data_IF_514649713897
#
_entry.id   IF_514649713897
#
_cell.length_a   1.000
_cell.length_b   1.000
_cell.length_c   1.000
_cell.angle_alpha   90.00
_cell.angle_beta   90.00
_cell.angle_gamma   90.00
#
_symmetry.space_group_name_H-M   'P 1'
#
loop_
_entity.id
_entity.type
_entity.pdbx_description
1 polymer ?
#
# COMPACT_ATOMS: atom_id res chain seq x y z
N UNK A 1 1.31 29.36 7.66
CA UNK A 1 1.61 28.96 9.03
C UNK A 1 1.84 27.38 9.24
N UNK A 2 3.02 27.06 9.12
CA UNK A 2 3.62 25.87 9.34
C UNK A 2 3.09 24.86 10.25
N UNK A 3 2.17 25.59 11.25
CA UNK A 3 1.76 24.78 12.47
C UNK A 3 -0.04 24.05 11.92
N UNK A 4 -0.23 25.03 11.25
CA UNK A 4 -1.82 24.48 10.80
C UNK A 4 -1.46 23.55 9.35
N UNK A 5 -0.31 23.83 8.47
CA UNK A 5 -0.28 22.85 7.26
C UNK A 5 0.13 21.26 7.75
N UNK A 6 1.29 21.40 8.98
CA UNK A 6 0.85 19.97 9.76
C UNK A 6 -0.14 19.44 10.28
N UNK A 7 -1.15 19.98 11.30
CA UNK A 7 -2.06 19.50 11.63
C UNK A 7 -2.82 19.28 10.32
N UNK A 8 -2.99 19.91 9.35
CA UNK A 8 -4.09 19.58 8.64
C UNK A 8 -3.43 18.11 7.52
N UNK A 9 -2.24 18.10 7.43
CA UNK A 9 -1.25 16.60 6.95
C UNK A 9 -1.74 15.79 7.92
N UNK A 10 -1.68 15.80 8.96
CA UNK A 10 -1.46 14.56 10.29
C UNK A 10 -3.37 14.36 10.01
N UNK A 11 -4.08 15.39 9.88
CA UNK A 11 -5.78 15.08 10.15
C UNK A 11 -5.90 14.30 8.44
N UNK A 12 -5.67 14.82 7.75
CA UNK A 12 -6.02 14.39 5.99
C UNK A 12 -5.39 12.34 6.32
N UNK A 13 -4.44 12.45 6.81
CA UNK A 13 -4.04 11.38 6.83
C UNK A 13 -4.84 9.98 7.97
N UNK A 14 -5.07 10.69 8.95
CA UNK A 14 -6.00 9.79 9.82
C UNK A 14 -7.24 9.83 9.43
N UNK A 15 -7.66 10.54 8.28
CA UNK A 15 -8.93 10.32 7.61
C UNK A 15 -8.80 9.36 7.26
N UNK A 16 -7.62 9.53 6.05
CA UNK A 16 -7.13 8.37 4.98
C UNK A 16 -7.10 7.19 5.74
N UNK A 17 -6.43 6.57 6.70
CA UNK A 17 -5.92 5.10 7.09
C UNK A 17 -7.44 4.60 7.12
N UNK A 18 -8.45 4.85 7.69
CA UNK A 18 -9.70 4.09 7.31
C UNK A 18 -10.09 3.83 6.40
N UNK A 19 -10.54 4.51 5.62
CA UNK A 19 -10.68 4.38 4.10
C UNK A 19 -10.04 3.03 3.42
N UNK A 20 -8.26 3.73 3.34
CA UNK A 20 -7.78 2.60 3.24
C UNK A 20 -7.73 1.15 3.98
N UNK A 21 -7.94 0.81 5.00
CA UNK A 21 -7.71 0.09 5.85
C UNK A 21 -9.54 -0.73 5.55
N UNK A 22 -10.41 -0.57 5.32
CA UNK A 22 -11.64 -0.75 4.21
C UNK A 22 -11.18 -1.10 3.26
N UNK A 23 -10.62 -0.56 2.20
CA UNK A 23 -9.97 -1.15 0.98
C UNK A 23 -9.13 -2.17 0.75
N UNK A 24 -8.54 -2.29 2.05
CA UNK A 24 -7.58 -3.62 1.54
C UNK A 24 -8.42 -4.29 2.37
N UNK A 25 -9.18 -4.48 3.27
CA UNK A 25 -10.27 -5.54 3.84
C UNK A 25 -10.94 -6.16 2.33
N UNK A 26 -11.52 -5.42 1.59
CA UNK A 26 -12.72 -5.32 0.53
C UNK A 26 -11.96 -6.25 -0.91
N UNK A 27 -10.33 -5.53 -0.94
CA UNK A 27 -9.61 -5.74 -1.54
C UNK A 27 -9.65 -7.91 -1.63
N UNK A 28 -9.04 -8.06 -0.46
CA UNK A 28 -8.80 -9.92 0.38
C UNK A 28 -10.14 -10.02 -0.39
N UNK A 29 -11.14 -9.53 0.60
CA UNK A 29 -12.79 -10.30 0.47
C UNK A 29 -12.85 -10.68 -1.38
N UNK A 30 -12.71 -10.17 -2.07
CA UNK A 30 -13.18 -9.99 -3.36
C UNK A 30 -12.38 -11.10 -4.05
N UNK A 31 -10.51 -10.18 -3.68
CA UNK A 31 -9.65 -11.92 -4.14
C UNK A 31 -10.17 -13.17 -3.65
N UNK A 32 -10.53 -13.30 -2.52
CA UNK A 32 -11.00 -14.81 -2.23
C UNK A 32 -12.00 -15.47 -2.50
N UNK A 33 -13.01 -14.80 -2.28
CA UNK A 33 -14.14 -15.17 -3.63
C UNK A 33 -14.04 -15.30 -5.21
N UNK A 34 -13.21 -14.89 -5.69
CA UNK A 34 -12.58 -14.86 -6.70
C UNK A 34 -11.30 -15.51 -7.01
N UNK A 35 -11.76 -16.57 -6.08
CA UNK A 35 -9.99 -17.20 -5.99
C UNK A 35 -10.03 -18.49 -7.51
N UNK A 36 -9.17 -19.03 -7.85
CA UNK A 36 -8.82 -19.65 -9.49
C UNK A 36 -8.92 -18.50 -10.51
N UNK A 37 -7.91 -18.91 -11.53
CA UNK A 37 -8.24 -18.50 -12.94
C UNK A 37 -7.22 -16.94 -12.51
N UNK A 38 -6.87 -16.77 -14.18
CA UNK A 38 -6.15 -15.57 -14.14
C UNK A 38 -6.87 -14.32 -13.49
N UNK A 39 -8.00 -14.28 -13.29
CA UNK A 39 -8.54 -12.90 -12.75
C UNK A 39 -8.41 -13.03 -11.23
N UNK A 40 -8.60 -14.15 -10.59
CA UNK A 40 -8.85 -14.29 -9.17
C UNK A 40 -7.20 -14.37 -8.85
N UNK A 41 -6.24 -14.56 -9.43
CA UNK A 41 -4.44 -14.35 -8.81
C UNK A 41 -4.15 -12.71 -9.43
N UNK A 42 -5.07 -12.19 -9.96
CA UNK A 42 -4.91 -10.76 -10.76
C UNK A 42 -5.34 -9.94 -9.17
N UNK A 43 -6.54 -10.46 -9.21
CA UNK A 43 -7.27 -9.53 -7.71
C UNK A 43 -5.94 -9.99 -6.42
N UNK A 44 -5.78 -11.28 -6.09
CA UNK A 44 -4.52 -11.37 -5.45
C UNK A 44 -3.57 -10.67 -5.22
N UNK A 45 -2.96 -10.32 -6.49
CA UNK A 45 -1.79 -9.45 -6.25
C UNK A 45 -2.15 -7.99 -6.42
N UNK A 46 -3.24 -7.23 -6.38
CA UNK A 46 -3.73 -6.00 -5.81
C UNK A 46 -3.77 -6.10 -4.74
N UNK A 47 -4.56 -6.81 -3.99
CA UNK A 47 -4.64 -6.88 -2.98
C UNK A 47 -3.46 -7.00 -1.94
N UNK A 48 -2.19 -7.45 -2.69
CA UNK A 48 -1.11 -7.35 -1.30
C UNK A 48 -0.43 -6.23 -1.78
N UNK A 49 -0.34 -5.54 -3.04
CA UNK A 49 0.11 -4.30 -3.55
C UNK A 49 -0.80 -3.04 -2.67
N UNK A 50 -2.03 -3.58 -2.39
CA UNK A 50 -2.81 -2.01 -1.32
C UNK A 50 -2.02 -2.58 -0.55
N UNK A 51 -1.81 -4.01 0.17
CA UNK A 51 -1.30 -4.03 1.77
C UNK A 51 -0.04 -3.35 1.88
N UNK A 52 1.16 -3.30 1.06
CA UNK A 52 2.37 -2.81 1.09
C UNK A 52 1.84 -1.33 1.22
N UNK A 53 0.76 -0.78 0.32
CA UNK A 53 0.64 0.73 0.11
C UNK A 53 0.43 1.46 1.28
N UNK A 54 -0.73 0.21 1.89
CA UNK A 54 -1.26 0.43 3.40
C UNK A 54 -0.29 0.26 4.35
N UNK A 55 0.70 -0.20 4.40
CA UNK A 55 1.36 0.01 5.47
C UNK A 55 2.69 0.81 5.24
N UNK A 56 2.91 1.55 4.35
CA UNK A 56 3.50 2.15 3.78
C UNK A 56 3.34 3.93 4.28
N UNK A 57 1.52 3.95 4.15
CA UNK A 57 1.43 4.94 4.46
C UNK A 57 0.69 5.06 6.28
N UNK A 58 1.17 4.45 6.73
CA UNK A 58 1.12 4.17 8.14
C UNK A 58 1.73 4.36 8.38
N UNK A 59 3.06 4.32 8.39
CA UNK A 59 4.11 4.43 8.03
C UNK A 59 4.83 5.83 8.04
N UNK A 60 4.20 6.22 7.20
CA UNK A 60 4.30 7.65 6.96
C UNK A 60 3.37 8.40 7.89
N UNK A 61 2.71 8.14 8.34
CA UNK A 61 1.73 8.80 9.05
C UNK A 61 2.43 8.49 10.76
N UNK A 62 2.81 7.72 11.00
CA UNK A 62 3.40 8.15 11.98
C UNK A 62 4.76 8.53 12.21
N UNK A 63 5.28 8.64 11.40
CA UNK A 63 6.72 9.39 11.14
C UNK A 63 6.20 10.93 11.27
N UNK A 64 5.03 11.59 10.73
CA UNK A 64 4.22 12.45 10.59
C UNK A 64 3.80 12.81 12.06
N UNK A 65 3.59 12.34 12.94
CA UNK A 65 2.32 12.64 13.81
C UNK A 65 3.79 12.26 14.93
N UNK A 66 4.77 11.67 14.98
CA UNK A 66 5.74 11.79 16.06
C UNK A 66 7.39 11.83 15.85
N UNK A 67 7.99 12.18 14.04
CA UNK A 67 8.63 12.75 13.89
C UNK A 67 9.92 11.25 14.06
N UNK A 68 9.19 9.88 14.25
CA UNK A 68 10.14 9.18 14.33
C UNK A 68 10.09 8.43 13.14
N UNK A 69 11.13 7.96 12.00
CA UNK A 69 11.17 7.33 10.72
C UNK A 69 11.26 5.51 11.22
N UNK A 70 10.64 4.99 11.32
CA UNK A 70 10.87 3.37 11.81
C UNK A 70 12.10 2.62 11.46
N UNK A 71 11.85 2.54 10.04
CA UNK A 71 12.84 2.06 9.10
C UNK A 71 14.45 2.28 9.30
N UNK A 72 14.22 3.84 9.42
CA UNK A 72 15.51 4.77 9.66
C UNK A 72 16.22 4.24 11.14
N UNK A 73 15.31 4.27 11.93
CA UNK A 73 15.22 4.36 13.81
C UNK A 73 15.89 2.64 13.92
N UNK A 74 15.45 1.58 12.92
CA UNK A 74 15.82 0.34 12.90
C UNK A 74 16.97 -0.08 11.94
N UNK A 75 16.82 0.50 11.14
CA UNK A 75 17.89 -0.12 9.78
C UNK A 75 18.94 0.86 9.32
N UNK A 76 18.85 2.16 10.04
CA UNK A 76 19.77 3.40 9.66
C UNK A 76 19.68 3.40 8.21
N UNK A 77 19.93 5.58 8.17
CA UNK A 77 19.66 5.83 6.94
C UNK A 77 19.16 5.40 5.47
N UNK A 78 20.50 4.65 5.42
CA UNK A 78 21.07 4.56 3.93
C UNK A 78 19.94 2.85 3.64
N UNK A 79 20.23 1.96 4.96
CA UNK A 79 19.06 1.15 4.70
C UNK A 79 17.67 1.42 4.84
N UNK A 80 17.19 2.09 5.68
CA UNK A 80 15.72 2.64 5.79
C UNK A 80 15.38 2.99 4.45
N UNK A 81 15.85 4.16 3.40
CA UNK A 81 15.51 4.39 2.44
C UNK A 81 15.71 3.58 1.20
N UNK A 82 16.76 2.65 1.15
CA UNK A 82 16.69 1.66 0.19
C UNK A 82 15.19 0.68 0.48
N UNK A 83 14.96 0.36 1.99
CA UNK A 83 14.16 -0.58 1.93
C UNK A 83 12.61 0.12 1.14
N UNK A 84 12.38 1.56 1.84
CA UNK A 84 11.32 2.11 1.50
C UNK A 84 11.15 2.20 -0.53
N UNK A 85 12.45 2.36 -1.07
CA UNK A 85 12.20 2.64 -2.59
C UNK A 85 12.06 0.85 -2.98
N UNK A 86 12.63 0.12 -2.14
CA UNK A 86 11.87 -1.24 -2.68
C UNK A 86 10.83 -1.55 -2.11
N UNK A 87 10.30 -0.91 -1.36
CA UNK A 87 8.63 -1.27 -0.83
C UNK A 87 7.72 -0.74 -1.88
N UNK A 88 8.13 0.62 -2.17
CA UNK A 88 7.44 1.27 -3.35
C UNK A 88 7.37 0.40 -4.64
N UNK A 89 8.79 -0.37 -5.36
CA UNK A 89 8.90 -0.80 -6.31
C UNK A 89 7.89 -2.11 -5.98
N UNK A 90 7.80 -2.85 -4.91
CA UNK A 90 6.94 -3.92 -4.80
C UNK A 90 5.99 -3.62 -5.24
N UNK A 91 5.10 -2.70 -4.77
CA UNK A 91 4.24 -2.25 -4.76
C UNK A 91 3.55 -1.93 -6.40
N UNK A 92 4.02 -1.30 -6.83
CA UNK A 92 4.09 -0.63 -8.22
C UNK A 92 3.68 -2.20 -9.29
N UNK A 93 4.78 -3.42 -8.98
CA UNK A 93 4.44 -4.53 -9.32
C UNK A 93 4.28 -5.21 -9.42
N UNK A 94 3.52 -5.63 -8.26
CA UNK A 94 2.47 -6.43 -7.69
C UNK A 94 1.05 -5.76 -8.65
N UNK A 95 0.94 -4.46 -8.63
CA UNK A 95 0.08 -3.65 -8.97
C UNK A 95 0.09 -3.90 -10.58
N UNK A 96 0.82 -3.68 -11.02
CA UNK A 96 0.98 -3.44 -12.43
C UNK A 96 0.36 -5.61 -12.93
N UNK A 97 1.92 -6.19 -11.88
CA UNK A 97 1.22 -7.59 -12.68
C UNK A 97 -0.41 -8.30 -12.62
N UNK A 98 -0.62 -7.92 -11.31
CA UNK A 98 -2.21 -8.15 -10.95
C UNK A 98 -3.44 -7.67 -12.35
N UNK A 99 -2.58 -6.57 -12.18
CA UNK A 99 -3.70 -5.89 -13.77
C UNK A 99 -3.18 -6.61 -15.19
N UNK A 100 -2.04 -7.53 -15.27
CA UNK A 100 -1.91 -7.98 -16.31
C UNK A 100 -2.52 -8.95 -16.28
N UNK A 101 -2.67 -9.82 -15.40
CA UNK A 101 -3.46 -11.14 -14.85
C UNK A 101 -4.78 -10.60 -15.38
N UNK A 102 -5.25 -9.33 -14.72
CA UNK A 102 -7.19 -9.07 -15.21
C UNK A 102 -7.45 -9.19 -16.54
N UNK A 103 -6.29 -7.81 -17.42
CA UNK A 103 -6.29 -8.35 -18.40
C UNK A 103 -6.50 -9.47 -19.52
N UNK A 104 -5.39 -10.69 -19.91
CA UNK A 104 -5.26 -11.90 -20.11
C UNK A 104 -6.57 -12.61 -19.47
N UNK A 105 -7.64 -12.10 -18.47
CA UNK A 105 -8.86 -12.65 -17.93
C UNK A 105 -9.79 -12.21 -18.69
N UNK A 106 -9.55 -11.07 -19.19
CA UNK A 106 -10.85 -10.34 -19.95
C UNK A 106 -10.78 -10.57 -21.38
N UNK A 107 -9.54 -10.83 -21.91
CA UNK A 107 -9.46 -11.18 -23.35
C UNK A 107 -9.75 -12.90 -23.44
N UNK A 108 -10.02 -13.54 -22.33
CA UNK A 108 -10.43 -14.91 -22.17
C UNK A 108 -8.99 -15.66 -22.09
N UNK A 109 -7.94 -15.83 -21.88
CA UNK A 109 -6.56 -16.29 -21.45
C UNK A 109 -6.42 -17.04 -20.53
#
# INVERSE_FOLDING_TARGET
MTMHESTREVLFGLLELPFLAIAVYFAFVVATKLHGGAFGRGMQFLAWGFLVMAVGHLHMQIERSTGINLFDSALGTHIGDAVWILALMITWALSAYGFLLIDRAAKGE
#
